data_IF_795980574064
#
_entry.id   IF_795980574064
#
_cell.length_a   1.000
_cell.length_b   1.000
_cell.length_c   1.000
_cell.angle_alpha   90.00
_cell.angle_beta   90.00
_cell.angle_gamma   90.00
#
_symmetry.space_group_name_H-M   'P 1'
#
loop_
_entity.id
_entity.type
_entity.pdbx_description
1 polymer ?
#
# COMPACT_ATOMS: atom_id res chain seq x y z
N UNK A 1 2.01 -11.90 -27.67
CA UNK A 1 1.77 -12.35 -25.93
C UNK A 1 0.94 -13.58 -26.15
N UNK A 2 1.27 -14.45 -25.12
CA UNK A 2 -0.02 -15.86 -25.38
C UNK A 2 -1.06 -15.07 -24.79
N UNK A 3 -2.24 -15.79 -25.29
CA UNK A 3 -3.77 -15.30 -24.88
C UNK A 3 -4.02 -15.59 -23.05
N UNK A 4 -3.61 -16.61 -22.60
CA UNK A 4 -3.59 -16.86 -21.44
C UNK A 4 -2.92 -16.16 -20.40
N UNK A 5 -2.26 -15.65 -21.26
CA UNK A 5 -0.87 -14.28 -20.17
C UNK A 5 -1.87 -13.53 -20.07
N UNK A 6 -2.41 -12.84 -20.92
CA UNK A 6 -3.41 -11.67 -21.18
C UNK A 6 -4.52 -12.03 -20.49
N UNK A 7 -4.85 -12.74 -20.57
CA UNK A 7 -5.99 -12.90 -19.45
C UNK A 7 -5.80 -13.11 -17.92
N UNK A 8 -4.64 -14.12 -17.65
CA UNK A 8 -4.24 -13.52 -16.60
C UNK A 8 -4.07 -12.54 -16.33
N UNK A 9 -3.40 -11.33 -16.58
CA UNK A 9 -2.92 -10.35 -16.28
C UNK A 9 -4.43 -9.64 -16.27
N UNK A 10 -5.02 -9.45 -16.92
CA UNK A 10 -6.44 -8.75 -16.98
C UNK A 10 -7.16 -9.20 -15.63
N UNK A 11 -7.09 -10.33 -15.38
CA UNK A 11 -8.19 -10.95 -14.61
C UNK A 11 -6.99 -10.47 -12.75
N UNK A 12 -5.94 -10.49 -12.67
CA UNK A 12 -5.09 -10.07 -11.78
C UNK A 12 -5.66 -8.30 -11.28
N UNK A 13 -5.68 -7.47 -12.52
CA UNK A 13 -5.74 -6.00 -12.19
C UNK A 13 -6.88 -5.92 -12.15
N UNK A 14 -8.35 -6.42 -12.42
CA UNK A 14 -9.71 -7.02 -11.88
C UNK A 14 -9.65 -7.32 -10.47
N UNK A 15 -8.79 -8.20 -10.13
CA UNK A 15 -8.47 -8.25 -8.63
C UNK A 15 -7.88 -7.69 -8.23
N UNK A 16 -7.01 -6.76 -8.49
CA UNK A 16 -6.41 -5.61 -7.46
C UNK A 16 -7.37 -4.52 -7.16
N UNK A 17 -8.46 -4.34 -8.57
CA UNK A 17 -9.22 -2.47 -8.41
C UNK A 17 -10.14 -3.16 -7.29
N UNK A 18 -10.54 -4.59 -7.34
CA UNK A 18 -11.75 -5.06 -6.50
C UNK A 18 -11.71 -4.99 -4.69
N UNK A 19 -10.70 -4.78 -4.81
CA UNK A 19 -9.65 -5.14 -3.69
C UNK A 19 -9.15 -3.59 -2.80
N UNK A 20 -8.51 -2.66 -3.48
CA UNK A 20 -7.62 -1.89 -3.69
C UNK A 20 -8.09 -0.81 -2.09
N UNK A 21 -9.77 -1.04 -2.11
CA UNK A 21 -10.42 0.35 -1.84
C UNK A 21 -10.55 -0.42 0.18
N UNK A 22 -10.10 -1.61 0.03
CA UNK A 22 -10.61 -2.19 1.59
C UNK A 22 -8.92 -1.82 2.09
N UNK A 23 -7.75 -1.76 1.42
CA UNK A 23 -7.01 -1.30 2.04
C UNK A 23 -6.66 -0.07 2.39
N UNK A 24 -7.29 1.04 1.22
CA UNK A 24 -7.58 2.26 1.78
C UNK A 24 -8.36 2.82 3.20
N UNK A 25 -9.04 2.18 3.01
CA UNK A 25 -9.92 2.08 4.60
C UNK A 25 -9.02 1.24 5.86
N UNK A 26 -8.18 0.67 6.16
CA UNK A 26 -7.27 -0.25 6.72
C UNK A 26 -5.95 1.39 6.86
N UNK A 27 -5.85 1.46 6.39
CA UNK A 27 -4.90 2.43 5.96
C UNK A 27 -5.44 4.37 6.96
N UNK A 28 -6.38 4.14 5.92
CA UNK A 28 -7.26 5.32 6.87
C UNK A 28 -7.49 5.16 8.21
N UNK A 29 -7.69 4.32 8.12
CA UNK A 29 -7.92 3.81 9.92
C UNK A 29 -6.78 4.59 10.98
N UNK A 30 -5.37 3.65 10.31
CA UNK A 30 -4.49 3.67 10.99
C UNK A 30 -3.95 5.32 10.91
N UNK A 31 -3.79 5.66 10.40
CA UNK A 31 -3.78 7.20 10.02
C UNK A 31 -4.34 8.06 11.03
N UNK A 32 -5.75 7.86 11.21
CA UNK A 32 -6.10 8.56 12.33
C UNK A 32 -6.32 8.26 13.60
N UNK A 33 -5.74 6.76 13.99
CA UNK A 33 -5.43 6.64 14.68
C UNK A 33 -3.93 7.07 15.33
N UNK A 34 -2.93 7.21 14.52
CA UNK A 34 -2.05 7.85 14.69
C UNK A 34 -2.13 9.15 14.83
N UNK A 35 -2.77 9.81 14.53
CA UNK A 35 -3.22 11.49 14.73
C UNK A 35 -3.90 11.99 16.24
N UNK A 36 -4.52 10.55 16.90
CA UNK A 36 -5.48 10.74 17.68
C UNK A 36 -4.08 10.42 19.19
N UNK A 37 -2.87 10.31 18.45
CA UNK A 37 -1.51 9.92 19.40
C UNK A 37 -0.55 10.96 19.43
N UNK A 38 -1.33 11.95 18.40
CA UNK A 38 0.15 13.03 17.84
C UNK A 38 0.68 12.57 17.01
N UNK A 39 1.19 11.86 16.54
CA UNK A 39 1.94 11.73 15.36
C UNK A 39 1.34 12.43 14.10
N UNK A 40 2.85 12.55 13.12
CA UNK A 40 2.32 13.32 11.72
C UNK A 40 2.66 12.31 10.72
N UNK A 41 2.94 11.11 11.31
CA UNK A 41 3.35 9.75 10.11
C UNK A 41 2.72 8.68 10.45
N UNK A 42 2.50 7.33 9.90
CA UNK A 42 2.38 6.42 9.84
C UNK A 42 2.63 5.02 8.91
N UNK A 43 2.99 3.97 9.62
CA UNK A 43 3.84 3.09 9.11
C UNK A 43 2.75 1.74 9.10
N UNK A 44 2.04 1.68 7.75
CA UNK A 44 1.03 0.32 7.73
C UNK A 44 2.27 -0.56 6.81
N UNK A 45 2.06 -1.61 7.73
CA UNK A 45 2.85 -3.19 7.35
C UNK A 45 1.65 -3.59 6.52
N UNK A 46 2.06 -4.63 5.64
CA UNK A 46 1.36 -5.99 4.56
C UNK A 46 1.21 -6.96 5.77
N UNK A 47 1.62 -7.09 7.46
CA UNK A 47 1.24 -7.59 8.06
C UNK A 47 0.44 -7.03 8.92
N UNK A 48 0.01 -6.09 8.71
CA UNK A 48 -1.77 -5.34 9.72
C UNK A 48 -2.82 -5.71 8.82
N UNK A 49 -2.55 -6.64 7.49
CA UNK A 49 -4.04 -7.02 7.00
C UNK A 49 -4.60 -8.28 7.92
N UNK A 50 -5.69 -8.06 8.49
CA UNK A 50 -6.06 -9.43 9.52
C UNK A 50 -6.25 -11.00 8.84
N UNK A 51 -6.59 -11.30 8.15
CA UNK A 51 -7.04 -12.52 7.84
C UNK A 51 -6.35 -13.13 6.70
N UNK A 52 -6.94 -14.73 6.20
CA UNK A 52 -6.34 -15.61 5.95
C UNK A 52 -6.64 -15.21 4.29
N UNK A 53 -7.24 -14.63 3.62
CA UNK A 53 -8.28 -13.97 2.46
C UNK A 53 -6.79 -13.17 1.68
N UNK A 54 -5.96 -12.25 2.99
CA UNK A 54 -5.41 -10.89 2.80
C UNK A 54 -3.58 -11.77 2.19
N UNK A 55 -3.71 -12.76 1.90
CA UNK A 55 -2.57 -13.68 1.30
C UNK A 55 -1.99 -13.03 0.01
N UNK A 56 -3.16 -12.94 -0.91
CA UNK A 56 -3.39 -12.61 -2.03
C UNK A 56 -3.03 -11.20 -2.19
N UNK A 57 -3.78 -10.64 -1.15
CA UNK A 57 -3.96 -9.28 -1.32
C UNK A 57 -2.36 -8.12 -0.87
N UNK A 58 -1.82 -9.24 0.08
CA UNK A 58 -0.27 -9.14 0.49
C UNK A 58 0.64 -9.07 -0.61
N UNK A 59 0.43 -9.86 -1.21
CA UNK A 59 1.37 -10.48 -2.66
C UNK A 59 0.94 -9.41 -3.76
N UNK A 60 0.23 -9.39 -4.04
CA UNK A 60 -0.77 -8.18 -4.97
C UNK A 60 0.00 -6.70 -4.60
N UNK A 61 -0.05 -6.36 -3.21
CA UNK A 61 0.76 -4.93 -2.86
C UNK A 61 1.90 -5.16 -2.54
N UNK A 62 2.57 -5.89 -2.68
CA UNK A 62 4.16 -6.38 -2.59
C UNK A 62 4.22 -6.13 -4.33
N UNK A 63 4.23 -6.68 -4.97
CA UNK A 63 4.15 -6.80 -6.64
C UNK A 63 3.70 -5.70 -7.22
N UNK A 64 3.00 -4.82 -6.75
CA UNK A 64 2.54 -3.63 -7.29
C UNK A 64 2.41 -2.41 -6.32
N UNK A 65 3.47 -2.22 -5.84
CA UNK A 65 3.67 -1.44 -4.69
C UNK A 65 3.73 -0.07 -5.05
N UNK A 66 4.22 0.38 -6.47
CA UNK A 66 4.41 1.42 -7.42
C UNK A 66 2.80 1.96 -7.25
N UNK A 67 2.25 1.46 -7.99
CA UNK A 67 0.91 1.41 -8.37
C UNK A 67 -0.23 1.57 -7.28
N UNK A 68 0.22 1.07 -5.94
CA UNK A 68 -0.26 1.03 -5.11
C UNK A 68 -0.13 2.29 -4.41
N UNK A 69 1.15 3.33 -4.56
CA UNK A 69 1.72 4.26 -3.82
C UNK A 69 0.42 5.60 -4.57
N UNK A 70 0.84 5.13 -5.92
CA UNK A 70 0.29 6.26 -6.69
C UNK A 70 -1.04 6.57 -6.37
N UNK A 71 -1.82 5.07 -6.80
CA UNK A 71 -3.76 5.32 -6.52
C UNK A 71 -3.82 5.60 -5.04
N UNK A 72 -2.94 5.21 -3.91
CA UNK A 72 -3.34 5.40 -2.48
C UNK A 72 -2.84 7.16 -2.15
N UNK A 73 -1.66 7.95 -3.02
CA UNK A 73 -1.40 9.41 -2.99
C UNK A 73 -2.76 9.89 -3.89
N UNK A 74 -2.96 9.92 -4.48
CA UNK A 74 -4.54 10.23 -5.58
C UNK A 74 -5.78 10.07 -4.44
N UNK A 75 -5.99 8.71 -3.74
CA UNK A 75 -7.05 8.79 -3.17
C UNK A 75 -7.17 9.68 -1.38
N UNK A 76 -5.67 9.85 -0.93
CA UNK A 76 -5.86 10.64 -0.06
C UNK A 76 -5.37 12.04 -0.23
N UNK A 77 -5.31 12.87 -1.64
CA UNK A 77 -5.23 13.93 -1.97
C UNK A 77 -3.62 14.40 -1.41
N UNK A 78 -2.97 13.61 -1.54
CA UNK A 78 -1.34 14.32 -0.86
C UNK A 78 -0.25 14.10 -2.14
N UNK A 79 0.85 14.47 -2.07
CA UNK A 79 1.94 14.41 -2.82
C UNK A 79 2.94 12.83 -2.59
N UNK A 80 2.90 12.19 -3.84
CA UNK A 80 3.35 11.18 -4.15
C UNK A 80 4.56 10.67 -3.12
N UNK A 81 5.43 11.55 -3.34
CA UNK A 81 6.40 12.05 -2.53
C UNK A 81 6.39 11.49 -0.97
N UNK A 82 5.33 12.09 -0.46
CA UNK A 82 5.01 11.46 1.27
C UNK A 82 5.08 10.11 1.28
N UNK A 83 4.89 9.28 0.25
CA UNK A 83 4.92 7.85 0.61
C UNK A 83 6.10 6.83 0.50
N UNK A 84 6.92 6.51 1.33
CA UNK A 84 7.65 5.81 1.39
C UNK A 84 7.97 3.97 1.17
N UNK A 85 8.27 3.13 -0.02
CA UNK A 85 7.93 1.84 0.21
C UNK A 85 9.10 1.58 1.65
N UNK A 86 8.44 0.41 2.81
CA UNK A 86 9.54 -0.17 3.47
C UNK A 86 9.47 -1.55 3.48
N UNK A 87 11.05 -1.72 3.49
CA UNK A 87 11.84 -3.09 3.19
C UNK A 87 12.16 -3.75 4.54
N UNK A 88 12.10 -5.63 4.07
CA UNK A 88 12.38 -6.16 4.95
C UNK A 88 14.00 -5.68 5.61
N UNK A 89 14.59 -5.80 6.67
CA UNK A 89 15.67 -5.88 6.98
C UNK A 89 16.31 -6.94 6.78
N UNK A 90 15.87 -8.26 6.95
CA UNK A 90 16.63 -9.82 6.80
C UNK A 90 17.45 -10.02 5.58
N UNK A 91 17.56 -8.84 4.43
CA UNK A 91 18.62 -9.26 3.49
C UNK A 91 18.69 -7.55 3.08
N UNK A 92 19.96 -7.31 2.76
CA UNK A 92 19.75 -5.62 1.67
C UNK A 92 19.51 -6.20 0.04
N UNK A 93 19.56 -7.52 -0.54
CA UNK A 93 19.52 -7.86 -1.68
C UNK A 93 17.64 -8.16 -1.80
N UNK A 94 17.11 -8.38 -0.80
CA UNK A 94 15.69 -8.38 -0.77
C UNK A 94 15.11 -7.48 -0.86
N UNK A 95 14.45 -6.82 -2.01
CA UNK A 95 13.91 -6.18 -2.45
C UNK A 95 12.20 -5.86 -2.69
N UNK A 96 11.66 -6.72 -1.07
CA UNK A 96 10.94 -7.05 -0.23
C UNK A 96 10.26 -6.09 0.25
N UNK A 97 9.18 -5.66 -0.08
CA UNK A 97 8.59 -4.66 0.27
C UNK A 97 7.39 -5.20 1.29
N UNK A 98 7.73 -4.46 2.82
CA UNK A 98 6.78 -5.39 3.69
C UNK A 98 5.79 -4.44 4.55
N UNK A 99 5.58 -2.98 3.81
CA UNK A 99 4.96 -1.94 3.75
C UNK A 99 5.29 -0.51 3.14
N UNK A 100 4.52 0.12 3.71
CA UNK A 100 4.35 1.57 3.18
C UNK A 100 4.51 2.57 4.32
N UNK A 101 5.68 3.67 4.52
CA UNK A 101 5.28 4.94 5.28
C UNK A 101 4.70 6.33 5.20
N UNK A 102 3.67 7.03 5.50
CA UNK A 102 3.29 7.98 4.80
C UNK A 102 3.38 9.12 5.82
N UNK A 103 4.02 9.85 5.20
CA UNK A 103 4.15 11.32 6.08
C UNK A 103 3.31 12.80 5.68
N UNK A 104 1.46 12.43 6.02
CA UNK A 104 0.84 13.17 5.78
C UNK A 104 0.90 14.40 6.69
N UNK A 105 1.86 14.65 7.71
CA UNK A 105 1.78 15.57 8.75
C UNK A 105 2.69 16.86 7.63
N UNK A 106 3.23 16.36 7.00
CA UNK A 106 3.95 17.41 5.91
C UNK A 106 3.13 17.80 4.50
N UNK A 107 1.72 17.15 4.74
CA UNK A 107 1.06 18.05 3.80
C UNK A 107 0.02 19.30 3.55
N UNK A 108 0.17 19.42 4.72
CA UNK A 108 -0.92 21.02 5.14
C UNK A 108 0.59 21.78 5.32
N UNK A 109 1.70 21.80 5.14
CA UNK A 109 2.82 23.08 5.35
C UNK A 109 3.10 23.35 4.07
N UNK A 110 2.18 23.65 3.01
CA UNK A 110 2.54 24.48 1.94
C UNK A 110 1.66 25.52 1.87
#
# INVERSE_FOLDING_TARGET
MNKIIEVALKNQKEAYNRNIEKVFDIVEIKIISSSEKGMKSTLFTFEDLPTIADYDLRYMLMHNSERFIDDLADHLEIDKSLIKRVHSPKSPNDNLITGIYINWGEANDK
#
